data_IF_949085453113
#
_entry.id   IF_949085453113
#
_cell.length_a   1.000
_cell.length_b   1.000
_cell.length_c   1.000
_cell.angle_alpha   90.00
_cell.angle_beta   90.00
_cell.angle_gamma   90.00
#
_symmetry.space_group_name_H-M   'P 1'
#
loop_
_entity.id
_entity.type
_entity.pdbx_description
1 polymer ?
#
# COMPACT_ATOMS: atom_id res chain seq x y z
N UNK A 1 19.26 3.93 -26.93
CA UNK A 1 18.63 4.06 -25.43
C UNK A 1 17.26 5.13 -26.09
N UNK A 2 16.73 4.84 -26.77
CA UNK A 2 15.43 5.52 -27.20
C UNK A 2 14.78 6.92 -26.89
N UNK A 3 14.66 6.76 -25.64
CA UNK A 3 14.28 7.74 -24.76
C UNK A 3 15.22 9.36 -24.58
N UNK A 4 16.55 9.07 -25.02
CA UNK A 4 17.53 10.04 -25.17
C UNK A 4 17.78 10.46 -26.55
N UNK A 5 16.92 9.70 -27.60
CA UNK A 5 17.58 10.28 -29.17
C UNK A 5 16.58 11.60 -29.38
N UNK A 6 17.34 12.78 -30.13
CA UNK A 6 16.88 13.70 -30.44
C UNK A 6 15.13 13.45 -31.29
N UNK A 7 14.68 12.77 -32.25
CA UNK A 7 13.59 12.45 -32.39
C UNK A 7 12.08 11.96 -31.52
N UNK A 8 12.72 11.22 -30.27
CA UNK A 8 11.98 10.91 -29.16
C UNK A 8 11.73 12.19 -28.74
N UNK A 9 12.75 12.62 -27.95
CA UNK A 9 12.52 13.81 -27.19
C UNK A 9 11.56 14.81 -28.05
N UNK A 10 11.67 15.20 -29.48
CA UNK A 10 11.03 16.25 -30.29
C UNK A 10 9.54 16.14 -29.87
N UNK A 11 9.25 14.75 -29.75
CA UNK A 11 7.89 14.01 -30.41
C UNK A 11 6.92 13.75 -29.04
N UNK A 12 7.89 13.63 -27.99
CA UNK A 12 7.41 13.44 -26.25
C UNK A 12 7.57 14.11 -25.36
N UNK A 13 7.83 15.04 -25.50
CA UNK A 13 8.21 16.50 -24.47
C UNK A 13 6.91 16.61 -23.72
N UNK A 14 5.88 16.77 -24.24
CA UNK A 14 4.43 16.63 -23.45
C UNK A 14 4.01 15.38 -22.68
N UNK A 15 5.03 15.70 -21.48
CA UNK A 15 4.50 14.41 -20.40
C UNK A 15 3.65 15.44 -19.37
N UNK A 16 1.92 15.28 -19.22
CA UNK A 16 1.80 15.68 -18.24
C UNK A 16 1.95 14.56 -17.26
N UNK A 17 1.96 15.31 -15.91
CA UNK A 17 2.38 14.61 -14.89
C UNK A 17 0.53 14.25 -14.36
N UNK A 18 0.79 13.14 -13.72
CA UNK A 18 -0.32 12.55 -13.04
C UNK A 18 -0.74 13.62 -11.86
N UNK A 19 -1.89 14.33 -11.68
CA UNK A 19 -2.55 15.00 -11.14
C UNK A 19 -3.06 14.03 -9.88
N UNK A 20 -2.12 14.35 -8.41
CA UNK A 20 -2.86 13.58 -7.04
C UNK A 20 -4.56 13.90 -7.24
N UNK A 21 -4.74 12.66 -7.41
CA UNK A 21 -6.94 13.50 -6.83
C UNK A 21 -6.37 12.72 -5.47
N UNK A 22 -6.62 13.97 -4.41
CA UNK A 22 -7.02 13.45 -2.59
C UNK A 22 -8.44 12.86 -2.90
N UNK A 23 -9.09 11.53 -3.46
CA UNK A 23 -10.08 10.83 -3.06
C UNK A 23 -9.63 10.72 -2.21
N UNK A 24 -10.62 10.43 -1.08
CA UNK A 24 -11.36 10.17 0.40
C UNK A 24 -11.58 8.81 0.07
N UNK A 25 -10.53 7.52 -0.12
CA UNK A 25 -10.78 6.43 -0.32
C UNK A 25 -11.24 5.01 0.94
N UNK A 26 -11.61 6.08 2.45
CA UNK A 26 -11.82 5.76 3.77
C UNK A 26 -11.71 7.17 4.23
N UNK A 27 -11.86 6.82 6.02
CA UNK A 27 -11.76 7.59 7.19
C UNK A 27 -10.65 7.27 7.67
N UNK A 28 -9.41 7.85 7.54
CA UNK A 28 -8.11 6.89 8.23
C UNK A 28 -8.30 7.78 9.52
N UNK A 29 -8.73 7.09 10.95
CA UNK A 29 -9.18 7.32 12.23
C UNK A 29 -8.51 6.16 13.03
N UNK A 30 -7.70 6.22 14.16
CA UNK A 30 -7.72 5.65 15.35
C UNK A 30 -8.78 4.77 15.68
N UNK A 31 -8.69 3.57 15.66
CA UNK A 31 -9.78 2.80 16.20
C UNK A 31 -10.01 2.96 17.57
N UNK A 32 -11.48 2.97 18.17
CA UNK A 32 -11.69 3.15 19.25
C UNK A 32 -12.64 1.86 19.80
N UNK A 33 -11.37 1.13 20.56
CA UNK A 33 -12.09 -0.79 20.79
C UNK A 33 -13.40 -0.69 21.96
N UNK A 34 -12.91 0.88 23.46
CA UNK A 34 -13.77 0.58 24.44
C UNK A 34 -13.38 -0.55 25.51
N UNK A 35 -12.14 -0.95 24.99
CA UNK A 35 -11.89 -2.66 25.75
C UNK A 35 -11.94 -3.82 25.61
N UNK A 36 -12.50 -4.00 23.90
CA UNK A 36 -12.94 -5.04 23.00
C UNK A 36 -11.92 -5.54 22.36
N UNK A 37 -11.53 -6.29 22.04
CA UNK A 37 -10.92 -7.18 21.11
C UNK A 37 -11.57 -6.93 19.84
N UNK A 38 -10.93 -6.98 18.40
CA UNK A 38 -11.69 -7.15 17.05
C UNK A 38 -11.12 -5.95 16.66
N UNK A 39 -10.30 -5.11 17.00
CA UNK A 39 -10.05 -3.58 16.36
C UNK A 39 -8.75 -3.36 16.01
N UNK A 40 -8.44 -3.93 14.28
CA UNK A 40 -7.39 -3.90 13.88
C UNK A 40 -6.47 -2.18 13.41
N UNK A 41 -6.15 -2.17 13.97
CA UNK A 41 -4.72 -1.29 13.12
C UNK A 41 -3.83 -2.15 12.14
N UNK A 42 -4.07 -1.12 10.89
CA UNK A 42 -2.93 -2.01 9.46
C UNK A 42 -2.00 -0.70 9.45
N UNK A 43 -1.28 -1.25 9.64
CA UNK A 43 0.16 -0.43 8.98
C UNK A 43 1.16 -0.89 7.89
N UNK A 44 1.59 -0.49 6.71
CA UNK A 44 2.60 -1.10 5.72
C UNK A 44 3.88 -0.57 5.47
N UNK A 45 5.11 -1.16 5.54
CA UNK A 45 6.06 -1.24 5.58
C UNK A 45 6.80 -1.52 4.00
N UNK A 46 7.48 -0.85 3.14
CA UNK A 46 7.97 -1.03 2.08
C UNK A 46 9.82 -1.76 1.82
N UNK A 47 9.69 -2.79 1.70
CA UNK A 47 11.32 -3.37 1.71
C UNK A 47 12.12 -2.50 1.28
N UNK A 48 11.69 -1.49 0.13
CA UNK A 48 12.71 -1.15 -0.62
C UNK A 48 12.65 -1.58 -2.14
N UNK A 49 13.72 -0.68 -2.96
CA UNK A 49 13.69 -1.09 -4.23
C UNK A 49 15.35 -1.56 -4.47
N UNK A 50 15.70 -3.13 -5.30
CA UNK A 50 16.67 -3.76 -5.30
C UNK A 50 16.52 -3.47 -6.93
N UNK A 51 17.70 -2.83 -7.40
CA UNK A 51 17.84 -2.63 -8.73
C UNK A 51 17.11 -2.07 -9.81
N UNK A 52 16.45 -1.25 -9.42
CA UNK A 52 15.44 -0.61 -9.71
C UNK A 52 13.91 -1.36 -9.79
N UNK A 53 13.99 -2.98 -9.17
CA UNK A 53 12.47 -3.22 -9.18
C UNK A 53 12.38 -3.23 -7.51
N UNK A 54 10.53 -2.91 -7.92
CA UNK A 54 10.18 -2.49 -6.23
C UNK A 54 10.19 -3.90 -5.13
N UNK A 55 10.24 -3.46 -4.36
CA UNK A 55 10.34 -4.92 -3.35
C UNK A 55 9.09 -4.91 -2.53
N UNK A 56 9.00 -5.79 -2.05
CA UNK A 56 7.22 -6.30 -1.34
C UNK A 56 6.99 -5.29 -0.25
N UNK A 57 5.47 -5.55 0.29
CA UNK A 57 5.20 -4.70 1.26
C UNK A 57 5.28 -5.47 2.48
N UNK A 58 5.23 -5.61 3.35
CA UNK A 58 4.84 -6.18 4.55
C UNK A 58 3.64 -5.58 5.18
N UNK A 59 2.92 -6.44 5.68
CA UNK A 59 1.79 -5.71 6.31
C UNK A 59 1.53 -5.83 7.23
N UNK A 60 1.29 -5.16 8.90
CA UNK A 60 1.23 -5.48 10.17
C UNK A 60 -0.29 -5.04 10.74
N UNK A 61 -0.89 -6.51 11.06
CA UNK A 61 -2.39 -5.87 11.39
C UNK A 61 -2.20 -6.26 12.93
N UNK A 62 -2.20 -5.35 13.89
CA UNK A 62 -2.26 -5.20 14.87
C UNK A 62 -3.76 -5.34 15.96
N UNK A 63 -4.17 -6.10 16.64
CA UNK A 63 -5.38 -5.88 17.36
C UNK A 63 -5.16 -4.96 18.47
N UNK A 64 -5.63 -3.76 19.03
CA UNK A 64 -5.94 -2.37 19.71
C UNK A 64 -5.34 -2.90 21.06
N UNK A 65 -6.61 -4.20 21.66
CA UNK A 65 -6.71 -4.75 22.83
C UNK A 65 -5.56 -5.45 23.24
N UNK A 66 -5.49 -6.49 22.57
CA UNK A 66 -4.92 -7.88 22.80
C UNK A 66 -3.43 -7.41 22.63
N UNK A 67 -2.91 -6.66 21.55
CA UNK A 67 -2.07 -6.61 21.08
C UNK A 67 -1.05 -7.92 20.83
N UNK A 68 -2.26 -8.58 19.78
CA UNK A 68 -1.94 -9.58 18.90
C UNK A 68 -1.47 -9.12 17.45
N UNK A 69 -0.22 -9.14 16.42
CA UNK A 69 0.32 -9.28 15.62
C UNK A 69 0.27 -10.21 14.53
N UNK A 70 -0.25 -9.80 13.31
CA UNK A 70 -0.01 -10.71 12.01
C UNK A 70 0.82 -9.87 11.09
N UNK A 71 1.38 -10.60 10.54
CA UNK A 71 2.33 -9.79 9.63
C UNK A 71 1.45 -10.75 8.31
N UNK A 72 1.74 -10.14 7.16
CA UNK A 72 1.74 -10.24 5.57
C UNK A 72 2.53 -10.18 4.58
N UNK A 73 2.58 -10.34 4.02
CA UNK A 73 3.65 -9.46 3.04
C UNK A 73 2.85 -9.65 1.73
N UNK A 74 3.14 -8.40 0.74
CA UNK A 74 2.64 -8.90 -0.70
C UNK A 74 2.85 -8.03 -1.56
N UNK A 75 3.16 -8.05 -2.71
CA UNK A 75 4.23 -7.87 -4.24
C UNK A 75 3.48 -6.07 -4.27
N UNK A 76 2.71 -6.08 -4.07
CA UNK A 76 2.14 -4.09 -4.21
C UNK A 76 1.03 -3.97 -3.08
N UNK A 77 0.77 -2.55 -3.18
CA UNK A 77 0.24 -1.94 -2.33
C UNK A 77 -1.09 -1.11 -2.73
N UNK A 78 -1.31 -1.82 -3.73
CA UNK A 78 -2.83 -1.27 -4.35
C UNK A 78 -4.18 -2.34 -4.03
N UNK A 79 -5.05 -2.11 -3.76
CA UNK A 79 -6.00 -2.72 -3.65
C UNK A 79 -6.20 -3.98 -4.14
N UNK A 80 -6.08 -4.14 -4.85
CA UNK A 80 -6.15 -5.77 -5.57
C UNK A 80 -5.27 -7.09 -4.85
N UNK A 81 -4.27 -6.33 -4.62
CA UNK A 81 -3.39 -7.26 -3.59
C UNK A 81 -3.90 -7.24 -2.05
N UNK A 82 -4.53 -6.18 -1.63
CA UNK A 82 -4.31 -6.41 0.13
C UNK A 82 -5.65 -6.14 -0.10
N UNK A 83 -6.86 -6.75 -0.18
CA UNK A 83 -7.73 -7.20 -0.57
C UNK A 83 -8.00 -8.98 0.09
N UNK A 84 -7.52 -9.42 -0.67
CA UNK A 84 -7.32 -10.95 -0.53
C UNK A 84 -7.17 -10.76 0.76
N UNK A 85 -5.97 -10.47 1.05
CA UNK A 85 -4.78 -10.79 2.25
C UNK A 85 -5.71 -10.20 3.72
N UNK A 86 -6.36 -8.40 3.42
CA UNK A 86 -7.62 -8.15 4.43
C UNK A 86 -8.45 -9.03 4.77
N UNK A 87 -9.45 -10.07 4.01
CA UNK A 87 -10.67 -11.14 3.84
C UNK A 87 -10.21 -12.01 4.77
N UNK A 88 -8.75 -12.41 4.46
CA UNK A 88 -8.31 -13.58 5.20
C UNK A 88 -8.26 -13.22 6.66
N UNK A 89 -7.60 -12.22 6.97
CA UNK A 89 -7.12 -11.50 8.10
C UNK A 89 -8.51 -11.70 9.19
N UNK A 90 -9.96 -11.55 8.65
CA UNK A 90 -10.97 -10.91 8.87
C UNK A 90 -12.28 -12.54 9.36
N UNK A 91 -11.34 -13.29 8.37
CA UNK A 91 -11.83 -15.00 8.55
C UNK A 91 -11.21 -15.99 9.58
N UNK A 92 -10.34 -15.45 10.17
CA UNK A 92 -9.22 -15.98 10.95
C UNK A 92 -9.74 -15.95 12.06
#
# INVERSE_FOLDING_TARGET
NLRKSAPYQQRRRHCEKTRPRQIPIGERRKPRPDGQPGYLRIDTVHQGDLDGKKGVYHLNAVDEVTQFEVVCTVERISEQYLLPVLEQLLEA
#
